data_IF_394539457216
#
_entry.id   IF_394539457216
#
_cell.length_a   1.000
_cell.length_b   1.000
_cell.length_c   1.000
_cell.angle_alpha   90.00
_cell.angle_beta   90.00
_cell.angle_gamma   90.00
#
_symmetry.space_group_name_H-M   'P 1'
#
loop_
_entity.id
_entity.type
_entity.pdbx_description
1 polymer ?
#
# COMPACT_ATOMS: atom_id res chain seq x y z
N UNK A 1 -4.50 -20.26 -23.79
CA UNK A 1 -5.77 -20.89 -23.94
C UNK A 1 -7.10 -19.62 -24.43
N UNK A 2 -7.09 -19.32 -23.72
CA UNK A 2 -8.32 -17.94 -23.73
C UNK A 2 -8.13 -17.11 -25.31
N UNK A 3 -7.18 -17.05 -25.58
CA UNK A 3 -6.37 -16.17 -26.66
C UNK A 3 -6.70 -17.06 -27.86
N UNK A 4 -6.35 -18.53 -28.00
CA UNK A 4 -7.24 -19.53 -28.87
C UNK A 4 -8.26 -19.08 -29.23
N UNK A 5 -9.10 -19.55 -28.14
CA UNK A 5 -10.55 -19.96 -28.02
C UNK A 5 -11.50 -18.33 -28.78
N UNK A 6 -10.82 -17.22 -28.32
CA UNK A 6 -11.55 -15.97 -28.81
C UNK A 6 -10.98 -15.90 -30.32
N UNK A 7 -9.67 -16.07 -30.44
CA UNK A 7 -9.35 -16.43 -31.96
C UNK A 7 -9.80 -17.32 -32.72
N UNK A 8 -10.81 -18.38 -32.13
CA UNK A 8 -11.91 -19.41 -32.45
C UNK A 8 -13.18 -18.94 -32.44
N UNK A 9 -13.53 -17.77 -32.16
CA UNK A 9 -15.12 -17.45 -32.02
C UNK A 9 -15.72 -18.43 -31.09
N UNK A 10 -15.00 -19.09 -30.07
CA UNK A 10 -15.60 -19.61 -29.27
C UNK A 10 -15.62 -19.13 -27.61
N UNK A 11 -14.62 -18.03 -27.75
CA UNK A 11 -15.11 -17.01 -26.46
C UNK A 11 -15.26 -15.67 -27.06
N UNK A 12 -16.17 -15.02 -27.01
CA UNK A 12 -16.97 -13.29 -26.75
C UNK A 12 -16.94 -12.65 -26.24
N UNK A 13 -15.68 -12.81 -24.98
CA UNK A 13 -15.93 -11.55 -24.09
C UNK A 13 -16.26 -9.78 -24.27
N UNK A 14 -17.53 -9.57 -23.89
CA UNK A 14 -17.93 -8.06 -23.86
C UNK A 14 -16.64 -6.89 -23.40
N UNK A 15 -16.21 -7.56 -22.23
CA UNK A 15 -14.77 -6.46 -21.66
C UNK A 15 -13.94 -7.78 -21.81
N UNK A 16 -12.74 -7.12 -21.39
CA UNK A 16 -11.02 -7.81 -20.71
C UNK A 16 -11.52 -8.60 -19.55
N UNK A 17 -12.38 -7.88 -18.54
CA UNK A 17 -12.35 -9.03 -17.20
C UNK A 17 -13.50 -10.17 -17.54
N UNK A 18 -14.23 -10.18 -18.50
CA UNK A 18 -15.29 -11.51 -18.74
C UNK A 18 -14.29 -12.85 -18.83
N UNK A 19 -13.46 -12.62 -19.63
CA UNK A 19 -12.52 -13.62 -19.86
C UNK A 19 -12.28 -14.58 -19.20
N UNK A 20 -11.85 -14.68 -18.09
CA UNK A 20 -11.75 -15.69 -16.78
C UNK A 20 -12.59 -16.39 -16.38
N UNK A 21 -14.00 -15.52 -15.96
CA UNK A 21 -14.93 -15.83 -15.87
C UNK A 21 -15.85 -16.92 -16.99
N UNK A 22 -15.77 -16.25 -18.42
CA UNK A 22 -16.53 -16.86 -19.29
C UNK A 22 -15.45 -18.63 -19.55
N UNK A 23 -14.03 -18.49 -19.26
CA UNK A 23 -13.49 -19.51 -19.47
C UNK A 23 -14.10 -20.36 -18.52
N UNK A 24 -13.85 -20.23 -16.81
CA UNK A 24 -14.02 -20.82 -15.63
C UNK A 24 -16.12 -21.56 -16.33
N UNK A 25 -16.56 -20.85 -16.52
CA UNK A 25 -17.91 -21.62 -16.92
C UNK A 25 -18.45 -22.59 -17.99
N UNK A 26 -17.18 -21.92 -19.04
CA UNK A 26 -17.18 -23.01 -20.11
C UNK A 26 -16.32 -24.39 -19.55
N UNK A 27 -15.38 -24.48 -18.50
CA UNK A 27 -14.61 -25.84 -18.41
C UNK A 27 -14.39 -26.24 -17.40
N UNK A 28 -15.75 -25.47 -16.39
CA UNK A 28 -15.38 -26.65 -14.86
C UNK A 28 -17.04 -26.54 -14.61
N UNK A 29 -16.94 -27.84 -14.10
CA UNK A 29 -18.25 -28.31 -13.61
C UNK A 29 -18.90 -27.53 -12.58
N UNK A 30 -20.21 -27.45 -12.78
CA UNK A 30 -20.84 -26.96 -11.61
C UNK A 30 -20.47 -26.32 -10.24
N UNK A 31 -20.39 -27.47 -9.19
CA UNK A 31 -19.95 -27.68 -8.42
C UNK A 31 -18.38 -26.91 -8.11
N UNK A 32 -17.77 -27.17 -9.12
CA UNK A 32 -16.08 -26.68 -9.12
C UNK A 32 -16.22 -25.12 -9.18
N UNK A 33 -17.39 -24.98 -9.99
CA UNK A 33 -17.31 -23.42 -10.75
C UNK A 33 -18.18 -22.32 -9.44
N UNK A 34 -18.79 -23.07 -8.71
CA UNK A 34 -19.33 -22.59 -7.28
C UNK A 34 -18.57 -22.17 -6.42
N UNK A 35 -17.62 -23.44 -6.05
CA UNK A 35 -16.56 -22.96 -4.96
C UNK A 35 -15.49 -22.03 -5.45
N UNK A 36 -15.14 -21.73 -6.67
CA UNK A 36 -14.24 -21.06 -7.80
C UNK A 36 -14.81 -19.30 -7.05
N UNK A 37 -16.34 -19.45 -7.29
CA UNK A 37 -17.10 -18.16 -7.24
C UNK A 37 -16.82 -17.56 -5.95
N UNK A 38 -17.24 -18.35 -5.08
CA UNK A 38 -17.55 -18.32 -3.52
C UNK A 38 -15.88 -18.23 -3.43
N UNK A 39 -14.76 -18.18 -3.85
CA UNK A 39 -13.76 -18.07 -3.27
C UNK A 39 -12.97 -16.53 -3.66
N UNK A 40 -13.38 -16.12 -4.73
CA UNK A 40 -12.78 -14.96 -5.61
C UNK A 40 -14.29 -13.83 -4.56
N UNK A 41 -15.38 -14.07 -4.20
CA UNK A 41 -15.99 -13.14 -3.17
C UNK A 41 -15.43 -13.46 -2.08
N UNK A 42 -15.04 -14.23 -1.35
CA UNK A 42 -14.37 -14.37 -0.08
C UNK A 42 -13.07 -13.24 -0.01
N UNK A 43 -12.67 -13.67 -1.27
CA UNK A 43 -11.29 -12.65 -1.58
C UNK A 43 -11.63 -10.98 -1.34
N UNK A 44 -12.44 -11.17 -2.07
CA UNK A 44 -12.98 -9.46 -2.21
C UNK A 44 -13.39 -9.12 -0.52
N UNK A 45 -14.20 -9.70 -0.14
CA UNK A 45 -14.99 -9.29 0.98
C UNK A 45 -13.65 -8.97 2.22
N UNK A 46 -12.91 -9.91 1.96
CA UNK A 46 -12.07 -9.82 3.25
C UNK A 46 -10.54 -8.40 3.06
N UNK A 47 -10.83 -8.34 1.46
CA UNK A 47 -10.42 -6.68 1.18
C UNK A 47 -10.83 -5.75 1.08
N UNK A 48 -12.25 -6.05 1.65
CA UNK A 48 -12.94 -4.52 1.00
C UNK A 48 -13.24 -4.09 2.53
N UNK A 49 -13.67 -5.00 3.02
CA UNK A 49 -13.77 -4.33 5.02
C UNK A 49 -12.48 -4.12 5.89
N UNK A 50 -11.31 -4.12 5.57
CA UNK A 50 -10.38 -3.70 5.64
C UNK A 50 -9.76 -2.48 5.54
N UNK A 51 -10.44 -2.09 3.92
CA UNK A 51 -10.09 -1.03 3.54
C UNK A 51 -11.08 -0.21 3.65
N UNK A 52 -12.22 -0.32 3.69
CA UNK A 52 -13.47 0.80 4.01
C UNK A 52 -13.19 1.21 5.91
N UNK A 53 -13.32 0.16 6.83
CA UNK A 53 -12.53 0.35 7.74
C UNK A 53 -11.77 1.28 8.81
N UNK A 54 -10.26 1.09 7.84
CA UNK A 54 -9.02 1.65 7.91
C UNK A 54 -9.79 2.52 7.70
N UNK A 55 -10.25 3.60 5.78
CA UNK A 55 -10.52 4.48 5.78
C UNK A 55 -11.37 5.35 6.60
N UNK A 56 -12.56 4.89 7.40
CA UNK A 56 -13.23 5.26 8.01
C UNK A 56 -12.91 5.84 9.76
N UNK A 57 -11.48 4.76 9.81
CA UNK A 57 -10.59 5.28 11.49
C UNK A 57 -9.93 6.30 10.95
N UNK A 58 -9.54 6.29 9.70
CA UNK A 58 -8.29 7.39 9.11
C UNK A 58 -9.66 9.15 9.17
N UNK A 59 -10.44 9.08 9.04
CA UNK A 59 -11.62 10.03 8.48
C UNK A 59 -11.92 10.41 9.93
N UNK A 60 -12.41 9.21 11.08
CA UNK A 60 -12.84 9.82 12.23
C UNK A 60 -11.53 10.62 13.24
N UNK A 61 -10.43 9.90 13.12
CA UNK A 61 -9.43 10.26 13.93
C UNK A 61 -8.58 11.36 13.36
N UNK A 62 -8.14 11.29 12.41
CA UNK A 62 -7.47 12.50 11.89
C UNK A 62 -7.93 13.63 11.44
N UNK A 63 -9.14 13.67 10.84
CA UNK A 63 -10.31 14.76 10.59
C UNK A 63 -11.16 14.95 11.55
N UNK A 64 -11.89 14.27 11.94
CA UNK A 64 -13.45 14.89 12.91
C UNK A 64 -12.97 15.15 13.95
N UNK A 65 -12.07 13.67 14.67
CA UNK A 65 -11.33 13.67 16.25
C UNK A 65 -10.61 14.98 16.49
N UNK A 66 -9.49 15.07 15.45
CA UNK A 66 -8.24 15.76 15.67
C UNK A 66 -8.93 17.54 15.58
N UNK A 67 -9.68 17.84 14.15
CA UNK A 67 -10.05 18.79 13.88
C UNK A 67 -11.47 19.56 14.40
N UNK A 68 -12.13 18.51 14.46
CA UNK A 68 -13.45 19.14 14.38
C UNK A 68 -14.08 18.61 16.16
N UNK A 69 -13.64 18.02 16.68
CA UNK A 69 -13.77 17.67 18.12
C UNK A 69 -12.89 17.92 18.86
N UNK A 70 -11.46 18.18 18.47
CA UNK A 70 -10.44 19.15 19.41
C UNK A 70 -10.30 17.78 20.06
N UNK A 71 -10.31 16.70 19.78
CA UNK A 71 -9.81 15.43 20.77
C UNK A 71 -10.60 15.22 22.20
N UNK A 72 -12.04 16.24 21.89
CA UNK A 72 -13.11 15.97 23.24
C UNK A 72 -14.23 15.56 22.60
N UNK A 73 -14.76 14.21 23.20
CA UNK A 73 -16.18 13.24 22.83
C UNK A 73 -15.81 11.97 23.82
N UNK A 74 -17.13 11.44 23.31
CA UNK A 74 -17.01 9.57 24.25
C UNK A 74 -16.49 8.72 23.19
N UNK A 75 -16.10 7.93 23.96
CA UNK A 75 -15.68 6.70 23.71
C UNK A 75 -16.77 6.22 22.71
N UNK A 76 -17.67 5.98 22.67
CA UNK A 76 -19.29 6.14 21.80
C UNK A 76 -19.88 6.81 20.39
N UNK A 77 -19.17 7.71 20.77
CA UNK A 77 -19.18 8.68 19.66
C UNK A 77 -18.06 8.15 18.31
N UNK A 78 -16.75 7.82 19.05
CA UNK A 78 -15.87 7.45 17.91
C UNK A 78 -16.23 6.70 17.49
N UNK A 79 -16.77 5.42 17.77
CA UNK A 79 -17.70 4.34 17.24
C UNK A 79 -18.94 4.90 16.57
N UNK A 80 -19.71 5.59 16.74
CA UNK A 80 -20.57 5.69 15.95
C UNK A 80 -19.90 6.64 14.53
N UNK A 81 -19.36 7.36 14.71
CA UNK A 81 -19.18 8.27 13.32
C UNK A 81 -17.80 7.60 12.56
N UNK A 82 -16.67 6.45 13.36
CA UNK A 82 -16.26 5.58 12.74
C UNK A 82 -17.10 4.58 11.25
N UNK A 83 -18.24 4.08 12.25
CA UNK A 83 -19.05 3.81 11.30
C UNK A 83 -20.09 4.11 10.23
N UNK A 84 -20.59 5.94 10.80
CA UNK A 84 -20.96 6.77 9.40
C UNK A 84 -19.95 7.12 8.65
N UNK A 85 -19.00 7.05 8.78
CA UNK A 85 -17.49 7.49 7.63
C UNK A 85 -17.34 6.42 7.20
N UNK A 86 -17.21 4.75 7.54
CA UNK A 86 -17.45 3.78 6.57
C UNK A 86 -18.22 3.53 5.94
N UNK A 87 -19.52 3.48 6.21
CA UNK A 87 -20.64 3.68 5.58
C UNK A 87 -20.60 4.60 4.23
N UNK A 88 -20.26 5.78 4.42
CA UNK A 88 -20.21 6.73 3.64
C UNK A 88 -19.49 6.24 2.43
N UNK A 89 -18.05 5.77 2.31
CA UNK A 89 -16.54 5.37 2.49
C UNK A 89 -17.31 4.00 1.17
N UNK A 90 -18.24 2.81 1.93
CA UNK A 90 -18.77 1.82 1.01
C UNK A 90 -19.74 2.45 -0.28
N UNK A 91 -20.31 3.73 0.43
CA UNK A 91 -21.44 4.09 -0.57
C UNK A 91 -20.86 4.69 -1.58
N UNK A 92 -19.97 5.48 -1.44
CA UNK A 92 -19.23 6.07 -2.29
C UNK A 92 -18.28 4.94 -3.15
N UNK A 93 -17.87 3.51 -2.61
CA UNK A 93 -17.34 2.47 -3.48
C UNK A 93 -18.59 2.34 -4.56
N UNK A 94 -19.74 1.86 -3.91
CA UNK A 94 -20.81 1.45 -4.91
C UNK A 94 -21.10 2.09 -5.81
N UNK A 95 -20.85 3.83 -6.11
CA UNK A 95 -21.55 4.73 -6.74
C UNK A 95 -20.69 4.15 -8.10
N UNK A 96 -18.83 4.63 -7.62
CA UNK A 96 -17.85 4.32 -8.45
C UNK A 96 -17.90 3.61 -9.27
N UNK A 97 -18.59 1.60 -8.63
CA UNK A 97 -18.41 0.52 -9.40
C UNK A 97 -19.31 0.94 -9.89
N UNK A 98 -20.75 1.42 -9.97
CA UNK A 98 -21.63 1.53 -10.68
C UNK A 98 -21.64 2.24 -12.02
N UNK A 99 -21.09 3.27 -11.68
CA UNK A 99 -20.76 4.42 -13.32
C UNK A 99 -19.64 3.98 -13.97
N UNK A 100 -18.33 3.47 -13.19
CA UNK A 100 -17.27 3.43 -13.95
C UNK A 100 -17.25 2.24 -14.98
N UNK A 101 -16.93 1.80 -16.31
CA UNK A 101 -16.95 1.69 -17.33
C UNK A 101 -15.58 0.80 -17.75
N UNK A 102 -14.32 1.40 -16.95
CA UNK A 102 -13.04 0.73 -16.57
C UNK A 102 -12.72 -0.65 -16.14
N UNK A 103 -12.11 -1.33 -16.83
CA UNK A 103 -11.85 -2.85 -16.23
C UNK A 103 -11.06 -2.85 -14.84
N UNK A 104 -11.95 -3.57 -13.78
CA UNK A 104 -11.27 -3.32 -12.04
C UNK A 104 -9.71 -3.31 -12.34
N UNK A 105 -9.14 -3.91 -12.75
CA UNK A 105 -7.42 -3.77 -13.40
C UNK A 105 -6.88 -2.81 -13.58
N UNK A 106 -7.35 -1.95 -14.07
CA UNK A 106 -7.17 -0.47 -14.52
C UNK A 106 -7.62 0.27 -13.40
N UNK A 107 -8.89 0.08 -12.74
CA UNK A 107 -9.14 1.21 -11.38
C UNK A 107 -8.10 0.64 -10.29
N UNK A 108 -8.06 -0.48 -9.96
CA UNK A 108 -7.02 -0.83 -8.87
C UNK A 108 -5.51 -0.83 -8.82
N UNK A 109 -5.12 -0.66 -10.48
CA UNK A 109 -3.90 0.21 -10.76
C UNK A 109 -3.74 1.71 -10.60
N UNK A 110 -4.96 2.16 -10.66
CA UNK A 110 -5.23 3.47 -10.57
C UNK A 110 -4.73 3.71 -9.26
N UNK A 111 -5.54 3.18 -8.26
CA UNK A 111 -5.83 3.56 -6.59
C UNK A 111 -4.18 3.24 -5.90
N UNK A 112 -3.52 2.01 -6.34
CA UNK A 112 -1.99 1.85 -5.99
C UNK A 112 -1.53 2.44 -6.45
N UNK A 113 -1.51 3.24 -7.37
CA UNK A 113 -0.60 4.67 -7.64
C UNK A 113 -0.95 5.85 -6.46
N UNK A 114 -1.95 6.06 -5.52
CA UNK A 114 -2.04 6.65 -4.17
C UNK A 114 -1.53 6.09 -3.42
N UNK A 115 -1.27 4.95 -3.47
CA UNK A 115 -0.68 4.02 -2.10
C UNK A 115 1.29 4.36 -2.20
N UNK A 116 1.67 4.26 -3.05
CA UNK A 116 3.03 4.61 -3.78
C UNK A 116 3.48 5.69 -3.44
N UNK A 117 2.79 6.77 -3.76
CA UNK A 117 3.27 8.30 -3.57
C UNK A 117 3.47 8.72 -2.70
N UNK A 118 2.80 7.34 -1.29
CA UNK A 118 3.04 7.81 -0.05
C UNK A 118 4.43 7.47 0.31
N UNK A 119 5.16 6.52 -0.40
CA UNK A 119 6.69 6.89 -0.42
C UNK A 119 7.91 7.48 -0.24
N UNK A 120 7.38 9.17 -0.24
CA UNK A 120 7.39 10.28 0.00
C UNK A 120 7.73 10.73 1.23
N UNK A 121 6.53 10.28 2.07
CA UNK A 121 6.55 10.75 3.23
C UNK A 121 7.86 9.44 3.97
N UNK A 122 7.65 8.70 3.52
CA UNK A 122 8.59 7.39 4.16
C UNK A 122 9.88 7.47 4.06
N UNK A 123 10.73 7.71 2.94
CA UNK A 123 12.34 8.48 3.13
C UNK A 123 12.12 9.21 4.16
N UNK A 124 11.32 10.17 4.47
CA UNK A 124 12.08 11.03 5.51
C UNK A 124 11.54 10.39 6.80
N UNK A 125 11.08 9.48 6.78
CA UNK A 125 10.94 9.11 8.28
C UNK A 125 12.22 7.76 8.38
N UNK A 126 12.43 6.86 7.26
CA UNK A 126 13.46 5.50 7.20
C UNK A 126 14.79 6.29 6.66
N UNK A 127 15.55 7.21 6.00
CA UNK A 127 16.16 7.09 5.15
C UNK A 127 17.08 8.44 5.62
N UNK A 128 16.15 9.57 5.99
CA UNK A 128 16.74 10.71 7.03
C UNK A 128 16.83 11.36 5.61
N UNK A 129 16.36 11.39 4.89
CA UNK A 129 15.77 12.31 3.55
C UNK A 129 15.04 13.53 4.42
N UNK A 130 15.62 15.07 4.97
CA UNK A 130 15.04 16.35 5.07
C UNK A 130 14.49 17.17 4.02
N UNK A 131 12.93 16.74 3.94
CA UNK A 131 12.33 17.50 2.79
C UNK A 131 11.81 18.54 4.18
N UNK A 132 11.51 19.74 3.41
CA UNK A 132 10.63 20.64 4.42
C UNK A 132 9.14 20.45 5.04
N UNK A 133 8.80 20.35 5.31
CA UNK A 133 6.85 20.08 5.46
C UNK A 133 6.27 20.40 4.65
N UNK A 134 6.24 21.67 4.05
CA UNK A 134 5.76 22.42 3.14
C UNK A 134 6.07 22.07 1.57
N UNK A 135 7.37 21.21 1.54
CA UNK A 135 8.07 20.35 0.31
C UNK A 135 7.20 19.04 0.23
N UNK A 136 7.30 18.73 1.51
CA UNK A 136 6.38 17.45 1.41
C UNK A 136 5.00 17.20 0.85
N UNK A 137 4.26 18.47 1.26
CA UNK A 137 2.80 18.56 0.99
C UNK A 137 2.54 18.96 -0.52
N UNK A 138 3.38 19.94 -0.77
CA UNK A 138 3.58 20.46 -2.19
C UNK A 138 4.26 19.37 -2.96
N UNK A 139 4.77 18.54 -2.88
CA UNK A 139 5.31 17.01 -3.42
C UNK A 139 3.97 15.99 -3.30
N UNK A 140 3.19 15.71 -2.56
CA UNK A 140 2.24 14.90 -2.47
C UNK A 140 1.04 14.99 -3.50
N UNK A 141 0.78 17.37 -3.45
CA UNK A 141 -0.47 17.26 -4.41
C UNK A 141 0.36 17.27 -6.05
N UNK A 142 1.49 17.58 -6.53
CA UNK A 142 2.02 17.46 -7.12
C UNK A 142 1.75 16.43 -7.88
N UNK A 143 2.20 15.07 -7.09
CA UNK A 143 1.99 13.65 -7.13
C UNK A 143 0.85 12.82 -7.51
N UNK A 144 -0.56 13.41 -6.58
CA UNK A 144 -1.86 13.14 -7.10
C UNK A 144 -2.13 14.15 -8.42
N UNK A 145 -2.11 14.88 -8.19
CA UNK A 145 -1.82 15.88 -10.07
C UNK A 145 -1.53 14.89 -11.08
N UNK A 146 -0.19 14.43 -10.97
CA UNK A 146 0.74 14.12 -12.22
C UNK A 146 0.09 12.63 -12.63
N UNK A 147 -0.42 11.93 -11.69
CA UNK A 147 -1.48 10.81 -11.41
C UNK A 147 -2.53 10.64 -12.04
N UNK A 148 -3.32 11.55 -11.65
CA UNK A 148 -4.54 12.06 -12.41
C UNK A 148 -3.87 12.23 -14.00
N UNK A 149 -3.49 13.18 -13.93
CA UNK A 149 -3.12 13.62 -15.92
C UNK A 149 -2.77 12.74 -16.79
N UNK A 150 -1.68 11.74 -16.18
CA UNK A 150 -1.15 10.61 -16.58
C UNK A 150 -2.15 9.51 -17.02
N UNK A 151 -3.48 9.31 -16.01
CA UNK A 151 -3.86 8.44 -16.43
C UNK A 151 -5.43 8.84 -17.28
N UNK A 152 -6.42 9.84 -17.21
CA UNK A 152 -7.21 10.30 -17.58
C UNK A 152 -6.71 11.24 -18.71
N UNK A 153 -5.70 11.96 -18.84
CA UNK A 153 -5.22 13.06 -20.13
C UNK A 153 -4.40 12.07 -20.86
N UNK A 154 -3.03 12.00 -20.19
CA UNK A 154 -2.04 11.06 -21.60
C UNK A 154 -2.31 10.09 -21.44
N UNK A 155 -2.86 8.87 -20.69
CA UNK A 155 -3.07 7.93 -21.10
C UNK A 155 -1.89 6.98 -20.91
N UNK A 156 -1.02 6.86 -19.87
CA UNK A 156 0.03 6.04 -19.54
C UNK A 156 1.31 6.60 -20.94
N UNK A 157 1.74 8.12 -20.66
CA UNK A 157 2.57 7.94 -21.66
C UNK A 157 4.31 7.24 -21.18
N UNK A 158 4.60 7.19 -22.11
CA UNK A 158 6.39 6.36 -22.65
C UNK A 158 5.76 4.63 -21.98
N UNK A 159 4.31 4.38 -22.03
CA UNK A 159 3.98 3.61 -21.35
C UNK A 159 3.90 2.84 -19.28
N UNK A 160 5.08 4.24 -19.18
CA UNK A 160 5.08 4.36 -17.70
C UNK A 160 3.38 4.08 -16.80
N UNK A 161 4.15 3.57 -15.80
CA UNK A 161 2.55 3.53 -14.93
C UNK A 161 2.73 4.56 -13.89
N UNK A 162 1.28 5.32 -13.90
CA UNK A 162 0.72 6.39 -13.18
C UNK A 162 1.79 6.67 -12.05
N UNK A 163 1.63 5.75 -10.50
CA UNK A 163 2.49 6.00 -9.95
C UNK A 163 4.23 6.31 -9.87
N UNK A 164 4.72 5.56 -10.87
CA UNK A 164 5.77 5.94 -11.08
C UNK A 164 6.28 7.70 -11.82
N UNK A 165 4.98 8.08 -12.30
CA UNK A 165 5.20 9.44 -12.79
C UNK A 165 5.43 10.26 -11.65
N UNK A 166 4.38 9.83 -10.64
CA UNK A 166 3.65 10.61 -9.20
C UNK A 166 5.03 10.14 -8.61
N UNK A 167 5.73 9.43 -8.05
CA UNK A 167 6.76 9.25 -7.83
C UNK A 167 8.07 10.68 -8.19
N UNK A 168 7.92 10.31 -9.11
CA UNK A 168 9.00 11.26 -9.79
C UNK A 168 8.71 12.74 -9.67
N UNK A 169 7.23 12.83 -10.09
CA UNK A 169 6.97 14.29 -9.39
C UNK A 169 6.97 14.87 -8.67
N UNK A 170 6.56 13.83 -7.28
CA UNK A 170 6.46 14.29 -5.64
C UNK A 170 7.90 14.53 -5.19
N UNK A 171 9.06 13.68 -5.66
CA UNK A 171 10.15 13.79 -5.67
C UNK A 171 10.78 15.08 -5.75
N UNK A 172 10.67 15.54 -7.39
CA UNK A 172 11.34 16.62 -7.88
C UNK A 172 11.15 17.69 -7.32
N UNK A 173 9.64 18.05 -7.03
CA UNK A 173 9.19 19.62 -6.27
C UNK A 173 9.44 19.28 -4.81
N UNK A 174 9.30 18.20 -4.00
CA UNK A 174 10.02 18.05 -2.94
C UNK A 174 11.40 18.47 -2.74
N UNK A 175 12.39 18.09 -3.56
CA UNK A 175 14.00 18.01 -3.68
C UNK A 175 13.49 19.79 -3.94
N UNK A 176 12.91 19.89 -5.12
CA UNK A 176 13.32 21.61 -5.33
C UNK A 176 12.72 22.96 -4.37
N UNK A 177 11.74 22.29 -3.32
CA UNK A 177 11.72 23.37 -2.26
C UNK A 177 12.50 23.12 -1.48
N UNK A 178 13.39 21.70 -0.83
CA UNK A 178 14.46 21.93 -0.43
C UNK A 178 15.83 23.18 -1.12
N UNK A 179 15.73 23.11 -2.46
CA UNK A 179 16.66 23.64 -3.47
C UNK A 179 16.37 25.10 -2.89
N UNK A 180 15.21 25.93 -2.75
CA UNK A 180 14.64 27.01 -2.43
C UNK A 180 15.53 27.70 -1.39
N UNK A 181 15.91 26.63 -0.15
CA UNK A 181 16.22 27.43 0.74
C UNK A 181 14.38 27.33 2.05
N UNK A 182 13.78 26.38 2.05
CA UNK A 182 12.44 26.73 2.47
C UNK A 182 13.19 25.86 3.94
N UNK A 183 12.52 26.58 4.77
CA UNK A 183 13.08 26.08 6.32
C UNK A 183 11.58 25.24 7.00
N UNK A 184 11.79 24.50 8.06
CA UNK A 184 10.40 24.21 8.52
C UNK A 184 10.41 25.06 9.92
N UNK A 185 9.36 25.44 11.08
CA UNK A 185 10.09 26.17 11.98
C UNK A 185 10.73 25.21 13.04
N UNK A 186 11.56 26.32 14.08
CA UNK A 186 12.25 25.56 14.89
C UNK A 186 11.76 24.61 15.63
N UNK A 187 10.25 24.85 16.04
CA UNK A 187 9.72 24.17 16.81
C UNK A 187 9.37 22.29 16.05
N UNK A 188 9.16 22.66 14.80
CA UNK A 188 8.95 21.42 13.79
C UNK A 188 10.13 20.66 14.09
N UNK A 189 10.94 21.50 13.62
CA UNK A 189 12.80 20.41 13.52
C UNK A 189 12.85 20.15 14.84
N UNK A 190 12.81 20.49 16.33
CA UNK A 190 12.79 20.06 17.40
C UNK A 190 11.84 18.77 17.76
N UNK A 191 10.73 19.12 17.21
CA UNK A 191 9.53 17.55 17.11
C UNK A 191 10.24 16.43 16.68
N UNK A 192 10.92 17.01 15.23
CA UNK A 192 11.46 15.70 14.55
C UNK A 192 12.14 15.37 15.22
N UNK A 193 12.89 15.57 15.54
CA UNK A 193 14.15 15.48 16.63
C UNK A 193 14.00 14.30 17.52
N UNK A 194 13.56 14.98 18.08
CA UNK A 194 12.29 14.19 19.12
C UNK A 194 12.22 12.91 19.02
N UNK A 195 11.08 12.67 17.72
CA UNK A 195 10.42 11.54 17.51
C UNK A 195 11.65 10.38 16.90
N UNK A 196 12.54 11.14 16.26
CA UNK A 196 13.71 10.10 15.69
C UNK A 196 14.57 9.87 17.07
N UNK A 197 14.71 10.52 17.85
CA UNK A 197 15.48 9.88 19.19
C UNK A 197 14.50 8.71 19.65
N UNK A 198 13.30 8.85 19.65
CA UNK A 198 12.38 8.01 20.23
C UNK A 198 12.17 6.59 19.46
N UNK A 199 12.24 7.00 18.28
CA UNK A 199 12.20 5.59 17.19
C UNK A 199 13.52 4.92 17.39
N UNK A 200 14.58 5.69 17.59
CA UNK A 200 16.20 5.01 17.82
C UNK A 200 16.44 4.49 19.19
N UNK A 201 15.64 4.78 20.06
CA UNK A 201 15.45 4.07 21.33
C UNK A 201 14.69 2.92 21.57
N UNK A 202 13.23 2.92 20.58
CA UNK A 202 12.48 1.55 20.99
C UNK A 202 13.25 0.71 19.98
N UNK A 203 14.05 1.13 18.85
CA UNK A 203 14.69 0.37 17.54
C UNK A 203 16.33 0.23 18.14
N UNK A 204 16.45 -0.19 19.01
CA UNK A 204 17.44 -0.94 19.66
C UNK A 204 17.95 -2.56 19.09
N UNK A 205 18.43 -3.02 17.63
CA UNK A 205 18.59 -3.97 17.40
C UNK A 205 20.27 -4.26 18.44
N UNK A 206 20.28 -5.86 18.48
CA UNK A 206 20.84 -6.54 18.51
C UNK A 206 22.52 -5.86 17.76
N UNK A 207 23.80 -6.66 17.95
CA UNK A 207 24.81 -6.16 17.17
C UNK A 207 24.58 -7.36 15.76
N UNK A 208 24.04 -8.74 16.38
CA UNK A 208 24.08 -9.31 15.21
C UNK A 208 22.60 -9.06 14.32
N UNK A 209 21.84 -8.13 14.96
CA UNK A 209 20.19 -7.35 14.47
C UNK A 209 20.66 -6.12 13.37
N UNK A 210 21.57 -5.83 13.77
CA UNK A 210 22.69 -4.50 12.81
C UNK A 210 23.33 -4.91 11.48
N UNK A 211 23.92 -6.28 11.69
CA UNK A 211 24.93 -7.00 10.65
C UNK A 211 23.67 -7.29 9.49
N UNK A 212 22.19 -7.90 10.10
CA UNK A 212 21.47 -8.23 9.37
C UNK A 212 20.98 -7.38 8.19
N UNK A 213 20.54 -5.48 9.05
CA UNK A 213 20.05 -4.73 8.41
C UNK A 213 20.92 -4.23 7.86
N UNK A 214 22.29 -4.04 7.87
CA UNK A 214 22.80 -3.64 6.54
C UNK A 214 23.16 -4.70 5.49
N UNK A 215 22.98 -6.18 5.63
CA UNK A 215 22.87 -6.71 4.71
C UNK A 215 21.21 -6.85 4.04
N UNK A 216 19.88 -6.60 4.34
CA UNK A 216 19.05 -5.78 4.04
C UNK A 216 18.83 -4.72 3.40
N UNK A 217 19.94 -3.97 3.38
CA UNK A 217 19.84 -2.76 2.50
C UNK A 217 20.06 -2.95 1.04
N UNK A 218 21.00 -3.73 0.81
CA UNK A 218 21.05 -4.41 -0.38
C UNK A 218 20.51 -5.34 -0.79
N UNK A 219 20.09 -6.43 -0.33
CA UNK A 219 19.37 -7.40 -0.51
C UNK A 219 17.09 -7.43 -0.99
N UNK A 220 16.89 -6.20 -0.14
CA UNK A 220 15.75 -5.74 -0.57
C UNK A 220 15.40 -4.79 -2.15
N UNK A 221 16.21 -4.56 -2.66
CA UNK A 221 16.41 -3.88 -3.57
C UNK A 221 17.01 -4.53 -4.67
N UNK A 222 17.80 -5.36 -4.44
CA UNK A 222 17.70 -6.38 -5.43
C UNK A 222 17.09 -7.45 -5.63
N UNK A 223 15.96 -7.92 -4.57
CA UNK A 223 14.41 -8.65 -4.56
C UNK A 223 13.45 -7.49 -5.29
N UNK A 224 13.37 -6.50 -5.22
CA UNK A 224 12.55 -5.67 -5.76
C UNK A 224 13.32 -5.28 -7.35
N UNK A 225 14.16 -5.36 -7.76
CA UNK A 225 14.44 -5.30 -9.25
C UNK A 225 14.77 -6.28 -9.59
N UNK A 226 14.41 -7.39 -9.42
CA UNK A 226 14.75 -9.11 -9.80
C UNK A 226 12.86 -9.56 -9.92
N UNK A 227 12.56 -9.58 -8.84
CA UNK A 227 11.01 -9.81 -8.61
C UNK A 227 9.79 -8.84 -9.47
N UNK A 228 10.05 -7.35 -9.43
CA UNK A 228 9.20 -6.54 -10.10
C UNK A 228 9.94 -5.86 -10.96
N UNK A 229 11.28 -5.63 -10.95
CA UNK A 229 11.75 -3.98 -11.99
C UNK A 229 12.25 -5.59 -13.41
N UNK A 230 13.31 -5.01 -13.43
CA UNK A 230 13.75 -5.11 -14.76
C UNK A 230 14.07 -6.80 -14.96
N UNK A 231 14.44 -7.61 -13.70
CA UNK A 231 14.13 -8.61 -13.79
C UNK A 231 13.28 -9.67 -14.35
N UNK A 232 11.90 -8.89 -14.42
CA UNK A 232 10.93 -9.39 -14.95
C UNK A 232 11.40 -9.78 -16.64
N UNK A 233 11.70 -9.28 -17.01
CA UNK A 233 12.75 -9.15 -18.57
C UNK A 233 13.19 -10.21 -18.55
N UNK A 234 14.27 -11.08 -18.14
CA UNK A 234 14.55 -11.91 -17.96
C UNK A 234 14.03 -13.18 -17.62
N UNK A 235 12.46 -12.78 -16.31
CA UNK A 235 12.17 -13.97 -16.15
C UNK A 235 11.28 -14.29 -17.18
N UNK A 236 10.92 -13.50 -18.14
CA UNK A 236 10.00 -13.87 -19.39
C UNK A 236 10.05 -14.86 -20.40
N UNK A 237 11.79 -14.78 -20.38
CA UNK A 237 12.08 -15.71 -21.41
C UNK A 237 12.98 -17.29 -20.13
N UNK A 238 12.90 -17.14 -19.47
CA UNK A 238 14.12 -17.59 -18.72
C UNK A 238 13.87 -19.25 -18.88
N UNK A 239 12.55 -20.29 -18.19
CA UNK A 239 11.78 -20.98 -17.89
C UNK A 239 10.42 -21.21 -18.00
N UNK A 240 9.95 -22.42 -18.48
CA UNK A 240 8.79 -23.18 -17.84
C UNK A 240 8.90 -24.31 -17.05
N UNK A 241 7.80 -24.07 -16.16
CA UNK A 241 7.78 -24.79 -14.99
C UNK A 241 6.47 -25.71 -14.70
N UNK A 242 6.27 -27.08 -14.87
CA UNK A 242 4.96 -27.69 -14.34
C UNK A 242 3.68 -26.97 -15.40
N UNK A 243 4.39 -26.83 -16.49
CA UNK A 243 3.11 -25.79 -17.52
C UNK A 243 3.01 -24.44 -17.13
N UNK A 244 3.48 -24.10 -16.19
CA UNK A 244 3.37 -22.86 -15.88
C UNK A 244 4.25 -21.52 -17.38
N UNK A 245 3.78 -20.61 -17.49
CA UNK A 245 4.54 -19.56 -18.84
C UNK A 245 5.68 -19.31 -17.89
N UNK A 246 7.13 -18.42 -18.56
CA UNK A 246 8.02 -18.60 -18.04
C UNK A 246 7.55 -17.32 -17.17
N UNK A 247 6.85 -15.68 -17.18
CA UNK A 247 6.93 -15.42 -16.17
C UNK A 247 6.47 -15.64 -14.33
N UNK A 248 5.25 -16.62 -14.79
CA UNK A 248 4.27 -17.12 -13.94
C UNK A 248 5.71 -17.56 -13.16
N UNK A 249 6.44 -18.84 -13.49
CA UNK A 249 7.43 -19.53 -12.88
C UNK A 249 8.62 -18.58 -12.30
N UNK A 250 9.02 -17.77 -12.57
CA UNK A 250 9.70 -16.73 -12.29
C UNK A 250 8.96 -15.85 -11.17
N UNK A 251 7.68 -15.28 -10.74
CA UNK A 251 7.32 -14.64 -9.80
C UNK A 251 6.82 -15.66 -9.22
N UNK A 252 6.65 -17.11 -9.19
CA UNK A 252 6.73 -18.21 -7.69
C UNK A 252 7.82 -18.33 -7.14
N UNK A 253 9.23 -18.26 -8.06
CA UNK A 253 10.59 -17.94 -7.87
C UNK A 253 10.95 -17.11 -6.38
N UNK A 254 10.51 -15.94 -6.97
CA UNK A 254 10.92 -14.95 -6.52
C UNK A 254 9.97 -14.76 -4.96
N UNK A 255 9.17 -14.77 -4.99
CA UNK A 255 7.70 -15.13 -4.30
C UNK A 255 8.21 -15.68 -3.00
N UNK A 256 8.68 -16.87 -3.01
CA UNK A 256 9.62 -17.75 -1.99
C UNK A 256 10.61 -16.98 -2.04
N UNK A 257 11.39 -16.76 -2.41
CA UNK A 257 12.47 -15.79 -2.01
C UNK A 257 11.96 -14.62 -0.88
N UNK A 258 11.12 -13.82 -1.54
CA UNK A 258 10.47 -12.55 -0.85
C UNK A 258 10.13 -13.38 0.63
N UNK A 259 9.30 -14.32 0.80
CA UNK A 259 8.79 -15.02 2.21
C UNK A 259 10.30 -15.53 2.62
N UNK A 260 11.03 -15.96 2.39
CA UNK A 260 12.18 -16.04 3.16
C UNK A 260 12.86 -14.23 3.79
N UNK A 261 13.13 -13.48 2.99
CA UNK A 261 13.69 -12.32 3.05
C UNK A 261 12.31 -11.57 4.25
N UNK A 262 11.33 -11.84 4.33
CA UNK A 262 10.54 -11.36 5.32
C UNK A 262 10.57 -11.79 6.46
N UNK A 263 11.14 -13.01 6.76
CA UNK A 263 11.38 -14.01 7.69
C UNK A 263 12.48 -13.28 7.97
N UNK A 264 13.87 -13.12 7.61
CA UNK A 264 15.16 -12.46 7.58
C UNK A 264 15.05 -11.36 8.30
N UNK A 265 13.94 -10.22 7.68
CA UNK A 265 13.71 -9.12 8.28
C UNK A 265 12.97 -9.13 9.26
N UNK A 266 11.83 -9.85 9.62
CA UNK A 266 11.00 -9.97 11.22
C UNK A 266 12.29 -10.27 11.87
N UNK A 267 12.55 -11.62 11.83
CA UNK A 267 13.98 -12.62 13.18
C UNK A 267 15.43 -11.89 13.13
N UNK A 268 15.78 -12.00 11.92
CA UNK A 268 17.36 -11.87 12.03
C UNK A 268 17.64 -10.01 11.98
N UNK A 269 16.75 -9.44 11.33
CA UNK A 269 17.23 -7.97 11.21
C UNK A 269 16.27 -7.57 12.70
N UNK A 270 15.48 -8.17 13.44
CA UNK A 270 14.81 -7.45 14.24
C UNK A 270 14.11 -6.16 14.52
N UNK A 271 13.06 -6.26 13.47
CA UNK A 271 12.23 -5.45 12.81
C UNK A 271 10.96 -5.59 13.02
N UNK A 272 10.78 -6.55 13.56
CA UNK A 272 9.44 -6.86 13.70
C UNK A 272 8.79 -7.33 15.73
N UNK A 273 10.02 -7.60 16.50
CA UNK A 273 10.19 -7.71 17.66
C UNK A 273 10.25 -6.90 18.57
N UNK A 274 8.85 -6.44 19.41
CA UNK A 274 9.00 -5.42 20.68
C UNK A 274 8.75 -6.05 21.28
N UNK A 275 9.77 -5.84 22.57
CA UNK A 275 10.30 -6.35 24.02
C UNK A 275 9.24 -6.61 24.09
N UNK A 276 8.97 -7.24 25.57
CA UNK A 276 7.73 -7.68 26.22
C UNK A 276 7.59 -6.40 27.37
N UNK A 277 8.78 -5.53 28.07
CA UNK A 277 8.90 -4.32 28.47
C UNK A 277 8.22 -3.33 27.74
N UNK A 278 8.33 -3.31 26.48
CA UNK A 278 7.34 -2.42 25.52
C UNK A 278 5.96 -2.47 25.63
N UNK A 279 5.36 -4.00 25.44
CA UNK A 279 4.40 -4.36 25.41
C UNK A 279 3.61 -4.25 26.63
N UNK A 280 4.17 -4.46 27.94
CA UNK A 280 3.44 -3.96 29.11
C UNK A 280 3.48 -2.68 29.41
N UNK A 281 4.35 -1.76 28.93
CA UNK A 281 4.38 -0.06 29.12
C UNK A 281 3.35 0.48 28.37
N UNK A 282 2.66 0.09 27.25
CA UNK A 282 1.57 0.05 26.48
C UNK A 282 0.22 -0.44 27.08
N UNK A 283 0.37 -1.39 27.49
CA UNK A 283 -1.28 -1.94 28.49
C UNK A 283 -1.09 -1.24 29.61
N UNK A 284 -0.15 -1.09 30.22
CA UNK A 284 0.00 0.20 31.18
C UNK A 284 -0.73 1.29 31.27
N UNK A 285 -0.26 2.11 30.29
CA UNK A 285 -0.74 3.45 30.00
C UNK A 285 -1.82 3.73 29.19
N UNK A 286 -2.49 2.46 28.80
CA UNK A 286 -4.25 2.25 28.53
C UNK A 286 -5.14 2.26 29.67
N UNK A 287 -4.45 1.44 30.83
CA UNK A 287 -5.34 1.35 31.68
C UNK A 287 -5.75 2.51 32.59
N UNK A 288 -4.23 3.41 32.75
CA UNK A 288 -4.36 4.68 33.34
C UNK A 288 -5.25 5.95 33.31
N UNK A 289 -5.44 5.58 31.35
CA UNK A 289 -6.39 6.80 30.58
C UNK A 289 -7.45 6.20 31.11
N UNK A 290 -7.83 5.19 30.97
CA UNK A 290 -9.29 4.55 31.53
C UNK A 290 -9.83 5.57 32.93
N UNK A 291 -8.53 5.25 33.98
CA UNK A 291 -9.08 5.50 35.13
C UNK A 291 -8.95 6.84 35.21
N UNK A 292 -8.64 7.61 34.78
CA UNK A 292 -8.52 9.17 34.55
C UNK A 292 -9.98 9.73 33.98
N UNK A 293 -10.41 8.96 32.92
CA UNK A 293 -11.74 8.92 32.73
C UNK A 293 -13.29 9.02 32.96
N UNK A 294 -12.79 7.82 34.35
CA UNK A 294 -14.02 7.53 35.17
C UNK A 294 -14.23 8.20 36.54
N UNK A 295 -13.06 8.96 36.73
CA UNK A 295 -12.83 10.05 37.74
C UNK A 295 -13.68 11.48 37.57
#
# INVERSE_FOLDING_TARGET
>A
GARILMMAGELAPKVDGDVVPMLMTKFLPGPVLGLVFLGAIAAIHSTAAPYIGTGGTIIQRDVWWRYVRKQAGSHSEQIWTNRIFATILAAAAVIVSLTSSDAIVMIGGFATAFGTIMYLCLLGVHWGFRFPSIGVVLGLLAAITACFLTYYVWKYPLSIHTAGWGIFTGLAVAYRCRGLGIKDSQETIDRQKEVREWLNSVDAPTENGKVWRSRMKILVPLWYLMALGPGVLIGNTAFSFCGFPPIWAWQIVWWIIGIVMMWALCFKAEMSTTSEEQIRRADTETLDVTKEADA
#
